data_IF_907618596972
#
_entry.id   IF_907618596972
#
_cell.length_a   1.000
_cell.length_b   1.000
_cell.length_c   1.000
_cell.angle_alpha   90.00
_cell.angle_beta   90.00
_cell.angle_gamma   90.00
#
_symmetry.space_group_name_H-M   'P 1'
#
loop_
_entity.id
_entity.type
_entity.pdbx_description
1 polymer ?
#
# COMPACT_ATOMS: atom_id res chain seq x y z
N UNK A 1 21.83 17.71 -6.05
CA UNK A 1 21.44 17.97 -7.58
C UNK A 1 20.14 17.97 -7.64
N UNK A 2 19.34 18.30 -9.08
CA UNK A 2 17.75 18.30 -9.40
C UNK A 2 17.24 17.08 -8.74
N UNK A 3 17.34 16.11 -8.53
CA UNK A 3 16.79 14.86 -7.76
C UNK A 3 16.67 15.05 -6.53
N UNK A 4 17.21 15.41 -5.70
CA UNK A 4 17.01 16.25 -3.90
C UNK A 4 16.16 17.25 -3.86
N UNK A 5 15.91 18.16 -5.15
CA UNK A 5 14.97 19.45 -4.81
C UNK A 5 13.31 18.60 -5.08
N UNK A 6 13.66 17.86 -6.51
CA UNK A 6 12.40 17.17 -6.85
C UNK A 6 11.71 16.62 -5.88
N UNK A 7 12.02 15.66 -5.32
CA UNK A 7 11.99 14.99 -4.03
C UNK A 7 11.68 15.64 -3.35
N UNK A 8 12.12 16.58 -2.41
CA UNK A 8 11.39 17.44 -1.44
C UNK A 8 9.91 18.45 -1.45
N UNK A 9 9.82 18.67 -3.29
CA UNK A 9 8.83 18.78 -3.74
C UNK A 9 7.28 18.33 -3.51
N UNK A 10 7.89 16.65 -3.90
CA UNK A 10 6.85 15.58 -4.03
C UNK A 10 6.81 15.45 -2.52
N UNK A 11 7.40 15.85 -1.74
CA UNK A 11 7.23 15.27 -0.52
C UNK A 11 6.16 16.23 0.20
N UNK A 12 6.44 18.00 -0.47
CA UNK A 12 5.34 18.93 0.29
C UNK A 12 3.75 18.58 -0.34
N UNK A 13 4.17 18.00 -1.78
CA UNK A 13 2.61 17.85 -1.95
C UNK A 13 1.75 17.24 -2.08
N UNK A 14 0.51 17.70 -1.54
CA UNK A 14 -0.62 16.84 -0.94
C UNK A 14 -1.24 16.10 -1.91
N UNK A 15 -1.32 16.16 -3.42
CA UNK A 15 -1.75 15.65 -4.26
C UNK A 15 -1.48 14.19 -4.34
N UNK A 16 -2.35 13.38 -5.10
CA UNK A 16 -1.18 12.19 -5.51
C UNK A 16 -0.16 11.98 -6.66
N UNK A 17 0.65 11.59 -6.72
CA UNK A 17 1.65 11.74 -7.57
C UNK A 17 0.99 11.35 -9.14
N UNK A 18 0.50 10.73 -9.63
CA UNK A 18 -0.04 9.89 -10.34
C UNK A 18 -1.43 11.43 -11.00
N UNK A 19 -1.98 12.12 -10.94
CA UNK A 19 -2.82 12.70 -10.60
C UNK A 19 -2.92 14.37 -10.78
N UNK A 20 -1.37 14.92 -10.38
CA UNK A 20 -0.35 15.97 -10.13
C UNK A 20 0.18 16.30 -11.29
N UNK A 21 0.76 17.51 -11.48
CA UNK A 21 1.77 17.58 -12.36
C UNK A 21 2.88 16.92 -12.23
N UNK A 22 3.27 16.38 -11.48
CA UNK A 22 4.42 15.85 -11.86
C UNK A 22 3.76 14.24 -12.23
N UNK A 23 2.99 13.82 -12.67
CA UNK A 23 2.31 12.64 -13.22
C UNK A 23 3.33 11.94 -14.08
N UNK A 24 4.01 12.41 -14.61
CA UNK A 24 5.06 11.46 -15.60
C UNK A 24 6.33 11.25 -14.71
N UNK A 25 6.72 11.87 -13.68
CA UNK A 25 7.50 11.08 -12.86
C UNK A 25 7.33 9.64 -12.74
N UNK A 26 6.03 8.79 -12.22
CA UNK A 26 5.86 7.44 -11.83
C UNK A 26 6.33 6.22 -13.52
N UNK A 27 6.94 7.63 -14.27
CA UNK A 27 7.29 6.41 -15.73
C UNK A 27 9.04 6.37 -15.21
N UNK A 28 9.57 7.59 -14.69
CA UNK A 28 10.67 7.53 -14.26
C UNK A 28 10.83 7.31 -12.73
N UNK A 29 11.07 6.27 -12.38
CA UNK A 29 11.24 5.44 -11.41
C UNK A 29 12.71 5.91 -10.11
N UNK A 30 13.84 5.80 -11.61
CA UNK A 30 14.74 6.30 -10.93
C UNK A 30 14.91 7.63 -10.32
N UNK A 31 14.13 8.48 -10.15
CA UNK A 31 14.24 9.65 -10.14
C UNK A 31 13.77 10.31 -8.65
N UNK A 32 12.56 8.98 -8.72
CA UNK A 32 12.15 9.34 -7.12
C UNK A 32 12.86 7.87 -5.88
N UNK A 33 12.72 9.03 -4.58
CA UNK A 33 12.84 8.44 -3.68
C UNK A 33 12.47 7.53 -2.70
N UNK A 34 12.90 6.32 -2.80
CA UNK A 34 11.95 5.39 -1.51
C UNK A 34 10.51 5.81 -0.92
N UNK A 35 10.81 6.80 -0.49
CA UNK A 35 9.51 7.08 0.63
C UNK A 35 9.04 8.23 -0.32
N UNK A 36 8.96 8.30 -0.99
CA UNK A 36 8.16 9.21 -2.52
C UNK A 36 7.28 8.29 -3.05
N UNK A 37 8.19 6.84 -3.66
CA UNK A 37 7.86 5.31 -4.11
C UNK A 37 6.61 4.98 -3.19
N UNK A 38 7.31 4.96 -2.05
CA UNK A 38 6.17 4.25 -0.83
C UNK A 38 4.82 4.73 -0.40
N UNK A 39 4.78 5.99 -0.50
CA UNK A 39 3.50 6.64 -0.42
C UNK A 39 2.89 6.82 -1.93
N UNK A 40 3.53 6.74 -2.91
CA UNK A 40 2.65 6.64 -3.99
C UNK A 40 1.77 5.56 -3.75
N UNK A 41 2.87 4.02 -4.03
CA UNK A 41 2.33 2.76 -3.57
C UNK A 41 0.96 2.58 -2.69
N UNK A 42 1.30 2.69 -1.68
CA UNK A 42 -0.19 3.23 -0.86
C UNK A 42 -1.42 3.96 -1.20
N UNK A 43 -1.13 4.70 -2.21
CA UNK A 43 -2.10 5.90 -2.29
C UNK A 43 -2.66 4.44 -3.23
N UNK A 44 -2.24 3.83 -4.62
CA UNK A 44 -2.56 3.31 -5.30
C UNK A 44 -3.50 1.98 -4.67
N UNK A 45 -2.67 1.55 -3.97
CA UNK A 45 -3.91 0.52 -3.42
C UNK A 45 -4.69 0.88 -2.66
N UNK A 46 -4.89 1.95 -1.67
CA UNK A 46 -6.28 2.96 -1.77
C UNK A 46 -7.05 3.05 -2.62
N UNK A 47 -6.67 3.64 -3.65
CA UNK A 47 -7.21 4.16 -5.04
C UNK A 47 -8.46 2.87 -4.99
N UNK A 48 -7.24 1.43 -5.38
CA UNK A 48 -7.81 -0.20 -5.79
C UNK A 48 -8.82 -0.52 -4.67
N UNK A 49 -8.89 -0.05 -3.54
CA UNK A 49 -9.48 -0.40 -2.69
C UNK A 49 -10.67 0.38 -2.45
N UNK A 50 -10.99 1.00 -3.10
CA UNK A 50 -11.95 2.41 -3.22
C UNK A 50 -13.75 2.11 -3.39
N UNK A 51 -14.34 1.95 -2.22
CA UNK A 51 -15.85 1.42 -2.14
C UNK A 51 -15.36 -0.13 -1.60
N UNK A 52 -14.51 -0.40 -1.11
CA UNK A 52 -14.38 -2.05 -0.30
C UNK A 52 -14.60 -1.88 1.23
N UNK A 53 -15.54 -2.53 1.68
CA UNK A 53 -15.94 -1.60 2.80
C UNK A 53 -14.87 -3.00 3.87
N UNK A 54 -13.73 -1.97 4.61
CA UNK A 54 -12.86 -3.00 5.37
C UNK A 54 -13.52 -3.92 6.81
N UNK A 55 -13.66 -4.55 6.92
CA UNK A 55 -14.22 -5.43 8.59
C UNK A 55 -12.86 -5.99 9.49
N UNK A 56 -12.94 -6.00 10.63
CA UNK A 56 -12.28 -6.52 11.14
C UNK A 56 -12.51 -8.51 11.16
N UNK A 57 -11.64 -8.86 10.79
CA UNK A 57 -11.30 -10.50 10.76
C UNK A 57 -10.57 -11.36 11.77
N UNK A 58 -11.20 -11.74 12.99
CA UNK A 58 -10.65 -12.31 13.86
C UNK A 58 -9.66 -13.99 13.18
N UNK A 59 -8.55 -13.89 13.38
CA UNK A 59 -7.56 -15.16 13.67
C UNK A 59 -7.47 -15.83 15.04
N UNK A 60 -7.93 -17.04 14.81
CA UNK A 60 -8.02 -17.64 16.67
C UNK A 60 -6.54 -18.49 16.13
N UNK A 61 -5.94 -18.29 16.94
CA UNK A 61 -4.28 -19.19 16.64
C UNK A 61 -3.65 -19.05 18.48
N UNK A 62 -3.04 -20.76 18.01
CA UNK A 62 -2.27 -20.79 19.92
C UNK A 62 -1.26 -20.61 19.25
N UNK A 63 -0.07 -19.91 20.29
CA UNK A 63 1.14 -19.16 20.47
C UNK A 63 2.06 -20.78 19.41
N UNK A 64 1.92 -21.62 20.34
CA UNK A 64 2.94 -22.96 19.39
C UNK A 64 2.53 -23.50 18.18
N UNK A 65 1.88 -22.96 17.77
CA UNK A 65 0.85 -23.75 16.19
C UNK A 65 0.55 -22.30 15.42
N UNK A 66 1.47 -21.82 15.71
CA UNK A 66 0.73 -20.28 14.73
C UNK A 66 0.61 -20.11 13.15
N UNK A 67 1.52 -21.25 12.45
CA UNK A 67 1.74 -20.99 11.34
C UNK A 67 0.32 -22.30 10.69
N UNK A 68 0.36 -23.64 11.42
CA UNK A 68 -0.42 -24.85 10.92
C UNK A 68 -2.04 -23.98 11.05
N UNK A 69 -2.67 -23.32 12.01
CA UNK A 69 -3.43 -22.45 13.01
C UNK A 69 -4.01 -21.51 11.40
N UNK A 70 -2.92 -20.14 11.30
CA UNK A 70 -3.33 -19.62 10.79
C UNK A 70 -3.71 -20.37 9.37
N UNK A 71 -2.86 -21.19 8.87
CA UNK A 71 -3.16 -21.85 7.38
C UNK A 71 -4.47 -22.19 7.20
N UNK A 72 -5.02 -22.77 8.58
CA UNK A 72 -6.58 -23.25 8.69
C UNK A 72 -7.24 -22.29 8.93
N UNK A 73 -7.11 -21.05 9.27
CA UNK A 73 -8.05 -20.01 9.33
C UNK A 73 -8.43 -19.24 8.34
N UNK A 74 -6.98 -19.21 7.14
CA UNK A 74 -6.65 -17.67 6.55
C UNK A 74 -6.63 -18.78 5.01
N UNK A 75 -6.21 -19.94 4.94
CA UNK A 75 -6.43 -20.35 3.12
C UNK A 75 -7.24 -20.47 2.34
N UNK A 76 -8.71 -20.71 3.19
CA UNK A 76 -9.84 -20.72 2.45
C UNK A 76 -10.35 -19.31 2.18
N UNK A 77 -10.36 -18.18 2.73
CA UNK A 77 -10.75 -16.90 2.41
C UNK A 77 -10.40 -16.08 1.14
N UNK A 78 -10.71 -15.26 0.40
CA UNK A 78 -10.65 -14.94 -0.70
C UNK A 78 -10.02 -13.94 -0.83
N UNK A 79 -9.21 -13.03 -1.85
CA UNK A 79 -8.35 -12.34 -2.08
C UNK A 79 -9.21 -10.72 -1.64
N UNK A 80 -10.41 -10.78 -1.15
CA UNK A 80 -10.87 -9.30 -0.74
C UNK A 80 -10.91 -9.89 0.70
N UNK A 81 -11.51 -10.94 1.55
CA UNK A 81 -11.59 -10.74 2.66
C UNK A 81 -10.25 -11.10 3.36
N UNK A 82 -8.86 -11.39 2.70
CA UNK A 82 -7.91 -11.25 2.95
C UNK A 82 -7.44 -9.51 3.25
N UNK A 83 -8.24 -8.80 2.11
CA UNK A 83 -7.96 -7.23 2.60
C UNK A 83 -8.25 -6.83 4.03
N UNK A 84 -9.11 -7.35 4.64
CA UNK A 84 -9.96 -6.99 5.85
C UNK A 84 -8.70 -6.67 6.99
N UNK A 85 -8.81 -6.23 7.91
CA UNK A 85 -8.04 -6.01 9.30
C UNK A 85 -7.82 -7.25 10.29
N UNK A 86 -6.65 -8.12 9.80
CA UNK A 86 -6.09 -9.50 11.04
C UNK A 86 -5.93 -9.07 12.14
#
# INVERSE_FOLDING_TARGET
THRTVLNQILRQSTTHLADGPFAVLVDYIRVLDFDVKRKYFRQELERLDEGLRKEDMAVHVRRDHVFEDSYRELHRKSPEEMKNRL
#
